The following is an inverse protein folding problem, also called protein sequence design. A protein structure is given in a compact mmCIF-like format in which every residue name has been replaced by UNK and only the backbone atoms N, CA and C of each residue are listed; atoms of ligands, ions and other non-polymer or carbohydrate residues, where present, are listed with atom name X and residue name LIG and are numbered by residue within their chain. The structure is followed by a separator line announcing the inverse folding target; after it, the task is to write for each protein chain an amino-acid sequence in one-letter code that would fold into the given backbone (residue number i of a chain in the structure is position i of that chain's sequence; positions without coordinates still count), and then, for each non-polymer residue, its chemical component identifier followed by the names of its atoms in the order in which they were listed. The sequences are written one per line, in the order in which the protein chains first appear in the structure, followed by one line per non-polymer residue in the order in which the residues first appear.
data_IF_065438206580
#
_entry.id   IF_065438206580
#
_cell.length_a   1.000
_cell.length_b   1.000
_cell.length_c   1.000
_cell.angle_alpha   90.00
_cell.angle_beta   90.00
_cell.angle_gamma   90.00
#
_symmetry.space_group_name_H-M   'P 1'
#
loop_
_entity.id
_entity.type
_entity.pdbx_description
1 polymer ?
#
# COMPACT_ATOMS: atom_id res chain seq x y z
N UNK A 1 2.15 -20.19 -30.17
CA UNK A 1 2.92 -19.31 -29.75
C UNK A 1 3.03 -19.27 -28.26
N UNK A 2 4.31 -19.18 -27.98
CA UNK A 2 4.29 -19.65 -26.40
C UNK A 2 3.62 -17.69 -25.79
N UNK A 3 3.00 -18.36 -24.82
CA UNK A 3 2.19 -17.11 -24.13
C UNK A 3 3.65 -15.92 -23.50
N UNK A 4 3.54 -14.70 -23.21
CA UNK A 4 4.46 -13.77 -22.82
C UNK A 4 4.91 -14.50 -20.59
N UNK A 5 5.86 -14.58 -21.08
CA UNK A 5 6.26 -14.36 -19.40
C UNK A 5 5.52 -13.57 -18.49
N UNK A 6 4.91 -14.77 -17.92
CA UNK A 6 3.97 -14.30 -16.42
C UNK A 6 4.84 -14.20 -14.76
N UNK A 7 4.03 -13.65 -14.20
CA UNK A 7 5.01 -13.05 -12.90
C UNK A 7 4.50 -13.69 -11.83
N UNK A 8 2.84 -14.17 -11.82
CA UNK A 8 1.96 -14.96 -11.23
C UNK A 8 1.24 -16.09 -11.57
N UNK A 9 1.46 -17.56 -11.08
CA UNK A 9 0.49 -18.29 -11.37
C UNK A 9 -1.11 -18.27 -11.76
N UNK A 10 -1.55 -18.95 -12.37
CA UNK A 10 -3.11 -18.69 -12.14
C UNK A 10 -3.20 -20.03 -10.87
N UNK A 11 -3.91 -19.47 -9.94
CA UNK A 11 -4.86 -20.30 -9.06
C UNK A 11 -6.03 -19.48 -8.45
N UNK A 12 -7.16 -20.29 -9.31
CA UNK A 12 -8.64 -19.46 -9.21
C UNK A 12 -8.66 -19.63 -6.87
N UNK A 13 -9.52 -18.81 -7.00
CA UNK A 13 -9.35 -19.25 -5.18
C UNK A 13 -10.56 -20.24 -4.34
N UNK A 14 -11.44 -21.17 -5.24
CA UNK A 14 -12.25 -21.75 -4.85
C UNK A 14 -11.35 -23.39 -4.41
N UNK A 15 -10.21 -23.41 -4.79
CA UNK A 15 -9.37 -24.52 -4.63
C UNK A 15 -8.15 -24.49 -4.14
N UNK A 16 -8.16 -23.37 -3.47
CA UNK A 16 -6.26 -22.94 -2.83
C UNK A 16 -6.66 -23.80 -1.35
N UNK A 17 -5.18 -23.82 -1.03
CA UNK A 17 -5.10 -23.90 0.45
C UNK A 17 -5.88 -22.93 1.59
N UNK A 18 -6.42 -23.57 2.11
CA UNK A 18 -6.89 -22.58 3.56
C UNK A 18 -6.22 -22.03 4.39
N UNK A 19 -6.08 -20.49 4.38
CA UNK A 19 -5.57 -19.48 4.29
C UNK A 19 -6.32 -19.15 6.45
N UNK A 20 -5.95 -19.45 7.49
CA UNK A 20 -6.13 -19.52 8.20
C UNK A 20 -5.09 -18.18 9.22
N UNK A 21 -5.63 -16.66 9.62
CA UNK A 21 -4.64 -15.95 9.94
C UNK A 21 -4.96 -15.74 11.59
N UNK A 22 -4.12 -15.67 11.90
CA UNK A 22 -3.69 -15.40 13.60
C UNK A 22 -4.93 -14.96 14.80
N UNK A 23 -5.34 -16.10 15.39
CA UNK A 23 -6.53 -16.09 16.67
C UNK A 23 -7.53 -16.48 15.71
N UNK A 24 -7.81 -17.26 14.11
CA UNK A 24 -8.90 -17.55 13.87
C UNK A 24 -9.30 -16.54 13.20
N UNK A 25 -8.56 -15.16 12.99
CA UNK A 25 -9.21 -14.23 12.21
C UNK A 25 -9.55 -14.38 10.93
N UNK A 26 -10.46 -13.91 10.52
CA UNK A 26 -11.50 -14.17 9.24
C UNK A 26 -10.68 -12.80 8.14
N UNK A 27 -10.59 -11.56 8.57
CA UNK A 27 -9.88 -10.69 7.82
C UNK A 27 -8.92 -10.35 8.27
N UNK A 28 -7.60 -10.01 7.14
CA UNK A 28 -6.68 -9.47 7.79
C UNK A 28 -6.50 -7.80 7.38
N UNK A 29 -7.15 -7.03 8.44
CA UNK A 29 -7.27 -5.74 8.02
C UNK A 29 -5.78 -4.48 8.24
N UNK A 30 -5.35 -4.60 6.99
CA UNK A 30 -4.40 -3.29 6.79
C UNK A 30 -4.74 -1.70 6.71
N UNK A 31 -4.18 -0.83 6.90
CA UNK A 31 -4.18 0.28 6.83
C UNK A 31 -3.22 1.11 6.17
N UNK A 32 -3.58 1.74 4.76
CA UNK A 32 -2.33 2.33 4.25
C UNK A 32 -2.48 3.84 3.90
N UNK A 33 -2.27 4.53 4.79
CA UNK A 33 -1.62 6.38 4.84
C UNK A 33 -0.79 5.97 3.58
N UNK A 34 -0.63 6.91 2.48
CA UNK A 34 0.07 7.30 1.40
C UNK A 34 0.66 9.16 1.62
N UNK A 35 1.83 8.95 2.51
CA UNK A 35 2.14 9.77 2.56
C UNK A 35 2.89 10.18 1.89
N UNK A 36 2.55 11.13 0.67
CA UNK A 36 3.51 11.64 0.10
C UNK A 36 3.90 13.12 -0.24
N UNK A 37 5.26 13.34 -0.50
CA UNK A 37 5.87 14.23 -1.02
C UNK A 37 5.82 14.57 -2.49
N UNK A 38 5.69 15.70 -3.44
CA UNK A 38 5.33 16.42 -4.59
C UNK A 38 6.49 17.57 -4.76
N UNK A 39 7.23 17.24 -5.72
CA UNK A 39 8.22 18.65 -6.03
C UNK A 39 7.45 19.64 -6.63
N UNK A 40 7.95 20.99 -6.32
CA UNK A 40 7.43 21.97 -6.33
C UNK A 40 7.87 22.54 -7.79
N UNK A 41 8.92 22.05 -8.12
CA UNK A 41 9.46 22.22 -9.75
C UNK A 41 9.63 20.66 -9.80
N UNK A 42 9.15 19.89 -10.25
CA UNK A 42 9.57 18.65 -10.55
C UNK A 42 10.50 18.76 -11.93
N UNK A 43 11.64 17.45 -12.09
CA UNK A 43 11.71 17.51 -13.46
C UNK A 43 11.20 17.63 -15.00
N UNK A 44 11.13 17.91 -15.73
CA UNK A 44 10.41 17.55 -16.67
C UNK A 44 10.17 16.61 -17.38
N UNK A 45 10.92 15.47 -16.97
CA UNK A 45 11.01 13.86 -17.75
C UNK A 45 9.54 13.02 -16.12
N UNK A 46 8.89 13.56 -15.32
CA UNK A 46 7.72 13.96 -14.87
C UNK A 46 6.82 13.20 -15.95
N UNK A 47 6.96 12.68 -16.84
CA UNK A 47 5.90 12.92 -17.89
C UNK A 47 4.52 12.24 -17.39
N UNK A 48 3.55 11.81 -16.49
CA UNK A 48 2.66 11.15 -16.69
C UNK A 48 1.55 11.75 -16.58
N UNK A 49 1.51 13.09 -16.46
CA UNK A 49 0.42 13.90 -15.40
C UNK A 49 -0.38 14.26 -16.92
N UNK A 50 -1.66 14.80 -16.89
CA UNK A 50 -2.29 15.28 -17.47
C UNK A 50 -2.03 16.81 -16.86
N UNK A 51 -1.43 17.15 -16.19
CA UNK A 51 -0.44 17.80 -15.28
C UNK A 51 0.60 18.28 -15.56
N UNK A 52 1.49 19.10 -15.37
CA UNK A 52 0.49 20.43 -14.89
C UNK A 52 -0.41 21.10 -16.19
N UNK A 53 -1.75 21.80 -14.98
CA UNK A 53 -2.12 22.37 -16.02
C UNK A 53 -1.66 23.75 -16.79
N UNK A 54 -0.51 23.89 -16.16
CA UNK A 54 0.08 25.12 -16.21
C UNK A 54 1.61 24.78 -16.18
N UNK A 55 2.42 25.66 -16.91
CA UNK A 55 3.88 25.28 -16.61
C UNK A 55 3.93 25.07 -15.25
N UNK A 56 5.33 24.59 -14.35
CA UNK A 56 6.26 24.66 -13.42
C UNK A 56 6.06 25.94 -12.66
N UNK A 57 5.48 26.39 -11.96
CA UNK A 57 5.36 25.27 -10.95
C UNK A 57 3.51 25.93 -11.13
N UNK A 58 3.23 24.61 -10.75
CA UNK A 58 1.69 24.16 -10.66
C UNK A 58 1.44 24.53 -9.01
N UNK A 59 1.11 25.57 -8.94
CA UNK A 59 0.82 25.83 -7.23
C UNK A 59 -0.49 25.42 -7.25
N UNK A 60 -1.40 25.29 -7.56
CA UNK A 60 -2.69 25.12 -6.83
C UNK A 60 -2.78 23.23 -6.75
N UNK A 61 -1.98 22.47 -7.54
CA UNK A 61 -1.56 21.14 -7.77
C UNK A 61 -0.37 20.51 -6.67
N UNK A 62 0.13 21.36 -6.19
CA UNK A 62 1.63 21.32 -5.63
C UNK A 62 0.53 21.70 -4.05
N UNK A 63 -0.29 22.29 -3.89
CA UNK A 63 -0.79 23.37 -2.15
C UNK A 63 -1.85 22.50 -1.97
N UNK A 64 -2.43 21.86 -2.77
CA UNK A 64 -4.02 21.21 -2.30
C UNK A 64 -3.17 19.22 -2.10
N UNK A 65 -2.22 19.48 -2.16
CA UNK A 65 -1.18 18.22 -1.47
C UNK A 65 -0.23 18.14 -0.63
N UNK A 66 0.00 19.46 -0.68
CA UNK A 66 0.51 20.00 0.49
C UNK A 66 0.14 20.13 2.13
N UNK A 67 -1.53 20.48 1.52
CA UNK A 67 -2.31 20.52 2.68
C UNK A 67 -2.61 18.85 3.16
N UNK A 68 -1.96 17.82 2.74
CA UNK A 68 -1.60 16.50 3.68
C UNK A 68 -0.95 16.53 5.01
N UNK A 69 0.14 17.35 4.34
CA UNK A 69 1.20 16.90 5.20
C UNK A 69 1.06 18.39 6.16
N UNK A 70 0.48 19.21 5.62
CA UNK A 70 0.18 20.50 6.95
C UNK A 70 -1.08 20.40 7.79
N UNK A 71 -1.82 19.81 7.39
CA UNK A 71 -3.11 19.44 8.47
C UNK A 71 -4.04 18.14 8.39
N UNK A 72 -4.11 17.73 6.65
CA UNK A 72 -4.79 16.22 7.07
C UNK A 72 -4.39 15.07 7.27
N UNK A 73 -2.85 14.77 7.52
CA UNK A 73 -1.92 14.38 8.28
C UNK A 73 -2.57 13.93 9.79
N UNK A 74 -2.51 15.16 10.90
CA UNK A 74 -2.89 15.18 11.89
C UNK A 74 -4.23 15.03 12.54
N UNK A 75 -4.74 15.61 11.47
CA UNK A 75 -6.44 15.05 11.61
C UNK A 75 -6.83 13.38 11.25
N UNK A 76 -6.10 12.65 10.49
CA UNK A 76 -6.06 11.56 10.14
C UNK A 76 -5.43 10.80 11.06
N UNK A 77 -4.54 10.71 11.64
CA UNK A 77 -3.87 10.63 13.01
C UNK A 77 -4.63 10.55 13.84
N UNK A 78 -5.60 11.24 14.54
CA UNK A 78 -6.54 11.30 15.65
C UNK A 78 -7.69 10.60 15.30
N UNK A 79 -7.96 10.06 14.52
CA UNK A 79 -9.03 9.21 13.64
C UNK A 79 -8.29 7.29 13.83
N UNK A 80 -7.32 7.28 13.71
CA UNK A 80 -6.54 6.17 13.55
C UNK A 80 -6.34 5.77 14.75
N UNK A 81 -5.61 7.00 15.61
CA UNK A 81 -5.54 6.36 16.92
C UNK A 81 -6.83 6.56 18.20
N UNK A 82 -8.09 6.75 17.65
CA UNK A 82 -9.43 6.35 18.65
C UNK A 82 -9.33 5.22 18.59
N UNK A 83 -8.80 4.32 17.18
CA UNK A 83 -9.24 2.98 16.79
C UNK A 83 -7.89 2.04 17.11
N UNK A 84 -6.95 2.80 17.78
CA UNK A 84 -5.64 2.15 17.85
C UNK A 84 -5.16 1.48 16.42
N UNK A 85 -5.25 2.31 15.48
CA UNK A 85 -4.76 1.43 14.26
C UNK A 85 -3.34 1.74 13.96
N UNK A 86 -2.70 0.32 13.92
CA UNK A 86 -0.97 0.42 13.15
C UNK A 86 -1.55 0.44 11.77
N UNK A 87 -0.50 1.33 11.37
CA UNK A 87 -0.77 1.47 10.06
C UNK A 87 0.31 0.70 9.13
N UNK A 88 0.70 0.34 8.20
CA UNK A 88 1.49 0.32 6.94
C UNK A 88 1.79 1.47 6.15
N UNK A 89 2.63 2.88 6.21
CA UNK A 89 2.48 3.52 5.82
C UNK A 89 3.56 3.33 4.33
N UNK A 90 2.72 3.66 3.00
CA UNK A 90 3.02 3.96 1.81
C UNK A 90 3.62 5.20 2.00
N UNK A 91 5.16 5.50 1.63
CA UNK A 91 5.68 6.47 2.31
C UNK A 91 7.09 7.20 1.15
N UNK A 92 6.93 8.21 0.40
CA UNK A 92 7.76 8.83 -0.08
C UNK A 92 8.99 9.51 0.85
N UNK A 93 10.31 8.54 0.89
CA UNK A 93 11.60 8.99 1.77
C UNK A 93 11.60 10.07 1.89
N UNK A 94 11.55 11.01 1.15
CA UNK A 94 11.75 12.20 1.49
C UNK A 94 11.02 13.17 2.31
N UNK A 95 9.69 12.59 2.99
CA UNK A 95 9.03 12.58 3.97
C UNK A 95 9.63 12.80 5.26
N UNK A 96 10.63 11.96 5.40
CA UNK A 96 10.90 11.74 6.72
C UNK A 96 12.56 12.65 6.47
N UNK A 97 12.72 13.51 5.61
CA UNK A 97 13.50 14.53 5.52
C UNK A 97 12.85 15.95 6.25
N UNK A 98 12.05 16.03 4.99
CA UNK A 98 11.45 17.37 4.91
C UNK A 98 10.42 17.83 6.39
N UNK A 99 9.82 16.41 6.58
CA UNK A 99 8.80 17.06 7.18
C UNK A 99 8.71 16.04 8.41
N UNK A 100 9.67 16.21 9.50
CA UNK A 100 10.44 15.51 11.00
C UNK A 100 9.45 15.38 11.66
N UNK A 101 8.13 16.40 12.09
CA UNK A 101 7.09 16.22 12.54
C UNK A 101 6.65 15.19 12.70
N UNK A 102 6.17 14.94 11.20
CA UNK A 102 5.26 13.60 10.75
C UNK A 102 6.38 12.15 10.56
N UNK A 103 7.67 12.39 10.78
CA UNK A 103 8.54 10.88 10.68
C UNK A 103 8.30 10.84 12.06
N UNK A 104 8.85 11.82 13.00
CA UNK A 104 8.46 11.29 14.80
C UNK A 104 6.95 10.81 14.89
N UNK A 105 6.02 11.68 14.86
CA UNK A 105 4.73 11.09 14.91
C UNK A 105 4.41 9.60 14.34
N UNK A 106 5.19 9.05 13.10
CA UNK A 106 4.70 7.37 12.96
C UNK A 106 6.05 6.87 13.56
N UNK A 107 7.23 7.17 14.00
CA UNK A 107 7.85 6.49 14.68
C UNK A 107 7.41 5.85 16.22
N UNK A 108 6.63 7.24 16.59
CA UNK A 108 6.17 7.03 17.99
C UNK A 108 4.64 5.88 18.24
N UNK A 109 4.32 5.78 16.92
CA UNK A 109 3.22 5.09 16.74
C UNK A 109 3.51 3.48 16.49
N UNK A 110 4.84 2.92 16.11
CA UNK A 110 5.62 2.11 16.12
C UNK A 110 5.10 1.26 14.12
N UNK A 111 5.00 2.70 13.48
CA UNK A 111 4.62 2.32 12.17
C UNK A 111 4.78 1.23 11.42
N UNK A 112 4.63 0.59 10.21
CA UNK A 112 5.26 -0.07 9.56
C UNK A 112 5.56 0.90 8.45
N UNK A 113 6.16 0.81 7.25
CA UNK A 113 6.48 1.18 5.97
C UNK A 113 6.81 0.14 4.27
N UNK A 114 6.14 1.19 3.78
CA UNK A 114 6.48 -0.09 2.23
C UNK A 114 6.96 1.91 1.70
N UNK A 115 8.05 1.38 0.55
CA UNK A 115 8.36 2.18 -0.15
C UNK A 115 7.65 2.72 -0.99
N UNK A 116 7.26 4.50 -1.49
CA UNK A 116 6.62 4.86 -2.16
C UNK A 116 7.18 5.60 -2.99
N UNK A 117 8.48 5.33 -3.74
CA UNK A 117 9.60 5.94 -3.62
C UNK A 117 9.98 7.09 -2.82
N UNK A 118 11.08 8.07 -4.00
CA UNK A 118 11.65 9.40 -2.81
C UNK A 118 10.94 10.25 -3.00
N UNK A 119 10.28 10.76 -3.90
CA UNK A 119 9.22 11.71 -4.68
C UNK A 119 7.73 11.11 -5.66
N UNK A 120 6.87 11.60 -4.84
CA UNK A 120 5.33 11.16 -5.69
C UNK A 120 5.57 11.52 -7.16
N UNK A 121 6.73 12.41 -7.69
CA UNK A 121 7.17 13.16 -8.98
C UNK A 121 7.68 12.32 -9.82
N UNK A 122 8.06 11.08 -9.07
CA UNK A 122 9.18 10.31 -9.62
C UNK A 122 8.86 8.83 -10.09
N UNK A 123 9.24 8.24 -11.14
CA UNK A 123 8.64 6.98 -11.30
C UNK A 123 9.22 5.88 -11.78
N UNK A 124 9.25 4.70 -11.41
CA UNK A 124 10.54 3.37 -11.77
C UNK A 124 10.48 3.65 -13.09
N UNK A 125 9.44 3.93 -14.08
CA UNK A 125 9.63 3.26 -15.62
C UNK A 125 10.39 3.67 -16.40
N UNK A 126 10.94 5.08 -15.85
CA UNK A 126 11.90 5.92 -16.26
C UNK A 126 13.34 5.64 -16.00
N UNK A 127 13.42 4.69 -15.12
CA UNK A 127 15.10 4.10 -14.88
C UNK A 127 15.85 3.46 -15.43
N UNK A 128 16.84 3.40 -15.89
CA UNK A 128 17.68 1.98 -15.84
C UNK A 128 18.03 1.06 -14.61
N UNK A 129 17.92 -0.17 -15.02
CA UNK A 129 18.52 -1.33 -14.46
C UNK A 129 19.56 -0.44 -12.79
N UNK A 130 20.23 -0.25 -13.63
CA UNK A 130 21.54 0.42 -12.39
C UNK A 130 20.42 1.20 -11.17
N UNK A 131 19.99 2.50 -11.88
CA UNK A 131 19.21 3.37 -11.13
C UNK A 131 17.78 3.00 -10.24
N UNK A 132 17.29 1.58 -10.73
CA UNK A 132 16.49 0.97 -10.00
C UNK A 132 17.09 0.59 -8.90
N UNK A 133 18.28 -0.19 -9.03
CA UNK A 133 19.18 -0.89 -8.02
C UNK A 133 19.05 0.33 -6.87
N UNK A 134 20.20 1.53 -7.44
CA UNK A 134 20.14 2.52 -6.54
C UNK A 134 19.27 2.70 -5.80
N UNK A 135 18.07 3.40 -6.68
CA UNK A 135 17.10 3.48 -5.81
C UNK A 135 16.29 2.34 -4.35
N UNK A 136 16.75 1.12 -4.79
CA UNK A 136 15.98 0.32 -3.66
C UNK A 136 17.25 0.56 -2.44
N UNK A 137 18.56 0.60 -2.79
CA UNK A 137 19.89 1.20 -2.08
C UNK A 137 19.51 2.33 -1.14
N UNK A 138 18.85 3.67 -1.63
CA UNK A 138 18.69 4.61 -0.58
C UNK A 138 17.46 4.56 -0.11
N UNK A 139 16.29 3.94 -0.60
CA UNK A 139 15.11 3.55 -0.07
C UNK A 139 15.39 2.90 1.57
N UNK A 140 16.39 1.67 0.84
CA UNK A 140 16.60 1.05 2.36
C UNK A 140 17.48 2.09 3.61
N UNK A 141 18.24 2.27 2.95
CA UNK A 141 19.33 3.03 4.14
C UNK A 141 18.40 4.18 4.50
N UNK A 142 18.07 4.75 3.68
CA UNK A 142 16.95 6.17 4.13
C UNK A 142 15.61 5.57 4.93
N UNK A 143 14.92 4.68 5.20
CA UNK A 143 14.35 4.43 5.91
C UNK A 143 15.12 4.05 7.52
N UNK A 144 15.94 3.01 6.98
CA UNK A 144 16.69 2.76 8.12
C UNK A 144 17.12 3.54 9.39
N UNK A 145 17.93 4.43 8.59
CA UNK A 145 18.41 5.91 9.24
C UNK A 145 17.88 6.72 9.77
N UNK A 146 16.75 7.01 9.49
CA UNK A 146 15.52 7.75 10.11
C UNK A 146 14.83 7.18 11.23
N UNK A 147 14.10 6.01 11.25
CA UNK A 147 13.46 5.02 11.57
C UNK A 147 13.54 4.28 12.67
N UNK A 148 14.95 3.26 12.48
CA UNK A 148 15.50 2.16 12.50
C UNK A 148 15.20 1.11 12.13
N UNK A 149 13.80 1.21 11.23
CA UNK A 149 12.77 0.11 10.75
C UNK A 149 13.65 -0.42 9.31
N UNK A 150 13.24 -1.76 8.85
CA UNK A 150 14.21 -2.34 8.08
C UNK A 150 12.70 -2.41 6.82
N UNK A 151 12.98 -2.07 5.49
CA UNK A 151 12.10 -2.01 4.51
C UNK A 151 11.57 -3.40 3.99
N UNK A 152 10.70 -3.93 3.90
CA UNK A 152 10.07 -4.91 3.62
C UNK A 152 9.43 -5.12 2.51
N UNK A 153 8.66 -3.98 2.10
CA UNK A 153 8.05 -3.77 0.47
C UNK A 153 7.50 -2.29 0.10
N UNK A 154 7.16 -2.46 -0.96
CA UNK A 154 6.93 -1.42 -1.50
C UNK A 154 5.73 -1.14 -2.49
N UNK A 155 5.26 0.07 -2.63
CA UNK A 155 3.82 0.68 -3.42
C UNK A 155 4.62 0.88 -4.46
N UNK A 156 4.76 0.82 -5.72
CA UNK A 156 5.43 1.67 -6.76
C UNK A 156 5.00 3.48 -6.74
N UNK A 157 5.80 4.61 -7.21
CA UNK A 157 4.90 5.70 -7.41
C UNK A 157 3.94 5.49 -8.25
N UNK A 158 2.70 5.94 -7.88
CA UNK A 158 1.89 5.80 -9.29
C UNK A 158 1.49 4.66 -9.99
N UNK A 159 1.48 3.54 -8.84
CA UNK A 159 1.84 2.21 -9.66
C UNK A 159 2.26 1.67 -10.19
N UNK A 160 3.64 2.25 -10.57
CA UNK A 160 4.44 2.14 -11.51
C UNK A 160 5.58 1.50 -11.30
N UNK A 161 6.02 0.22 -12.06
CA UNK A 161 7.10 -0.72 -12.36
C UNK A 161 7.14 -1.22 -13.65
N UNK A 162 8.77 -1.58 -13.91
CA UNK A 162 9.28 -2.50 -14.92
C UNK A 162 9.11 -4.05 -14.95
N UNK A 163 9.43 -4.30 -16.11
CA UNK A 163 9.75 -5.93 -15.93
C UNK A 163 10.04 -6.51 -15.56
N UNK A 164 11.31 -6.18 -14.94
CA UNK A 164 12.62 -6.26 -13.58
C UNK A 164 12.37 -5.77 -12.34
N UNK A 165 11.30 -5.30 -11.88
CA UNK A 165 11.09 -4.34 -10.46
C UNK A 165 10.65 -5.56 -9.46
N UNK A 166 10.15 -6.81 -10.07
CA UNK A 166 10.11 -7.61 -8.83
C UNK A 166 11.37 -8.82 -8.42
N UNK A 167 12.01 -9.08 -9.92
CA UNK A 167 13.27 -9.57 -9.20
C UNK A 167 14.59 -8.42 -8.37
N UNK A 168 14.47 -7.19 -8.97
CA UNK A 168 15.05 -6.01 -7.97
C UNK A 168 14.57 -5.56 -6.75
N UNK A 169 13.53 -6.07 -6.58
CA UNK A 169 12.94 -6.06 -5.29
C UNK A 169 13.69 -7.01 -4.29
N UNK A 170 13.33 -8.54 -5.02
CA UNK A 170 13.79 -9.62 -4.17
C UNK A 170 15.58 -9.50 -4.08
N UNK A 171 15.98 -8.80 -4.98
CA UNK A 171 17.32 -8.56 -4.97
C UNK A 171 18.25 -7.97 -4.03
N UNK A 172 17.09 -6.79 -3.86
CA UNK A 172 17.47 -5.61 -2.67
C UNK A 172 17.07 -6.22 -1.21
N UNK A 173 16.89 -7.92 -1.28
CA UNK A 173 15.54 -8.15 0.20
C UNK A 173 14.36 -7.88 0.66
N UNK A 174 13.63 -7.19 -0.27
CA UNK A 174 12.19 -6.89 0.35
C UNK A 174 11.50 -8.59 -0.35
N UNK A 175 10.28 -8.10 0.63
CA UNK A 175 9.69 -9.42 0.58
C UNK A 175 8.33 -9.36 -0.26
N UNK A 176 7.63 -8.19 -0.24
CA UNK A 176 6.37 -7.98 -0.29
C UNK A 176 6.46 -6.79 -1.78
N UNK A 177 5.18 -6.87 -2.24
CA UNK A 177 4.96 -6.09 -3.55
C UNK A 177 3.14 -5.69 -3.87
N UNK A 178 2.66 -4.63 -3.89
CA UNK A 178 1.21 -4.20 -3.34
C UNK A 178 0.95 -3.57 -4.74
N UNK A 179 1.81 -3.62 -5.94
CA UNK A 179 0.78 -3.24 -6.90
C UNK A 179 0.12 -3.81 -7.55
N UNK A 180 0.18 -4.99 -7.39
CA UNK A 180 -1.03 -5.77 -8.28
C UNK A 180 -2.10 -6.40 -7.60
N UNK A 181 -2.88 -5.78 -8.13
CA UNK A 181 -4.26 -5.93 -7.31
C UNK A 181 -5.42 -6.64 -7.96
N UNK A 182 -4.87 -7.72 -7.83
CA UNK A 182 -5.38 -9.12 -8.20
C UNK A 182 -6.28 -10.11 -7.59
N UNK A 183 -6.62 -10.25 -6.18
CA UNK A 183 -6.35 -11.18 -5.56
C UNK A 183 -6.98 -10.28 -3.78
N UNK A 184 -7.90 -10.95 -3.48
CA UNK A 184 -8.41 -11.30 -1.59
C UNK A 184 -7.50 -11.66 -0.29
N UNK A 185 -6.50 -12.57 -0.92
CA UNK A 185 -5.32 -13.47 -0.74
C UNK A 185 -3.71 -12.90 -1.21
N UNK A 186 -2.73 -13.06 -0.31
CA UNK A 186 -1.46 -12.88 -0.82
C UNK A 186 -1.01 -14.55 -1.93
N UNK A 187 -0.70 -13.64 -2.63
CA UNK A 187 -0.34 -14.73 -3.86
C UNK A 187 1.65 -14.95 -4.15
N UNK A 188 2.40 -15.60 -4.57
CA UNK A 188 3.40 -15.93 -4.76
C UNK A 188 3.92 -14.96 -5.89
N UNK A 189 4.78 -13.99 -5.93
CA UNK A 189 5.39 -13.59 -7.30
C UNK A 189 6.68 -14.24 -7.87
N UNK A 190 6.84 -14.53 -9.22
CA UNK A 190 7.93 -15.67 -9.62
C UNK A 190 8.80 -14.65 -9.59
N UNK A 191 9.92 -14.76 -8.91
CA UNK A 191 11.91 -14.08 -9.12
C UNK A 191 12.47 -15.09 -9.36
N UNK A 192 13.50 -14.38 -9.63
CA UNK A 192 14.74 -15.24 -10.24
C UNK A 192 15.27 -15.64 -8.68
N UNK A 193 15.53 -14.92 -7.89
CA UNK A 193 16.10 -15.20 -6.46
C UNK A 193 15.31 -14.80 -5.25
N UNK A 194 15.56 -16.03 -3.97
CA UNK A 194 14.60 -15.26 -2.90
C UNK A 194 12.74 -15.58 -3.08
N UNK A 195 12.07 -15.06 -2.03
CA UNK A 195 10.63 -14.97 -2.36
C UNK A 195 10.08 -13.67 -2.22
N UNK A 196 8.80 -13.41 -3.29
CA UNK A 196 8.30 -11.98 -3.00
C UNK A 196 6.75 -12.62 -3.27
N UNK A 197 5.91 -11.92 -2.20
CA UNK A 197 4.26 -12.20 -2.59
C UNK A 197 3.92 -10.96 -3.17
N UNK A 198 2.95 -10.70 -3.72
CA UNK A 198 1.90 -10.03 -4.00
C UNK A 198 0.97 -9.71 -2.71
N UNK A 199 1.01 -8.60 -1.60
CA UNK A 199 -0.21 -8.57 -0.51
C UNK A 199 -1.01 -7.07 -1.36
N UNK A 200 -1.96 -8.04 -1.35
CA UNK A 200 -3.76 -7.03 -1.70
C UNK A 200 -3.66 -5.59 -0.94
N UNK A 201 -3.91 -4.78 -2.08
CA UNK A 201 -3.78 -3.49 -1.83
C UNK A 201 -4.67 -3.16 -2.19
N UNK A 202 -5.52 -1.82 -2.57
CA UNK A 202 -7.18 -1.79 -3.79
C UNK A 202 -7.16 -0.42 -3.82
N UNK A 203 -7.58 -0.56 -5.35
CA UNK A 203 -7.90 0.61 -5.74
C UNK A 203 -9.43 0.79 -5.61
N UNK A 204 -9.98 -0.18 -5.41
CA UNK A 204 -11.52 0.09 -4.90
C UNK A 204 -11.74 1.11 -4.09
N UNK A 205 -10.94 0.27 -2.54
CA UNK A 205 -11.35 1.62 -1.34
C UNK A 205 -10.34 2.45 -0.85
N UNK A 206 -9.67 2.69 -2.02
CA UNK A 206 -8.93 4.10 -2.38
C UNK A 206 -9.85 5.34 -2.30
N UNK A 207 -9.12 6.23 -1.31
CA UNK A 207 -9.99 7.58 -1.24
C UNK A 207 -9.38 8.66 -2.79
N UNK A 208 -8.34 8.52 -3.24
CA UNK A 208 -7.91 8.80 -4.39
C UNK A 208 -8.63 8.54 -5.64
N UNK A 209 -8.72 7.32 -5.95
CA UNK A 209 -9.62 6.78 -6.83
C UNK A 209 -11.12 7.19 -6.76
N UNK A 210 -11.72 6.76 -5.50
CA UNK A 210 -13.09 7.29 -5.44
C UNK A 210 -13.72 8.55 -5.00
N UNK A 211 -12.93 9.19 -4.17
CA UNK A 211 -13.27 11.02 -3.49
C UNK A 211 -12.39 12.02 -4.87
N UNK A 212 -11.20 11.55 -5.51
CA UNK A 212 -10.66 12.76 -6.53
C UNK A 212 -10.91 12.19 -7.77
N UNK A 213 -10.92 10.90 -8.65
CA UNK A 213 -11.19 10.82 -9.86
C UNK A 213 -12.63 10.19 -10.48
N UNK A 214 -13.00 9.74 -8.91
CA UNK A 214 -14.26 8.90 -9.66
C UNK A 214 -15.68 10.34 -9.10
N UNK A 215 -14.71 11.19 -8.35
CA UNK A 215 -15.68 12.81 -7.71
C UNK A 215 -16.54 11.84 -6.72
N UNK A 216 -16.75 10.92 -6.22
CA UNK A 216 -17.69 10.56 -5.02
C UNK A 216 -17.38 11.34 -3.79
N UNK A 217 -18.72 11.45 -3.12
CA UNK A 217 -18.57 12.04 -2.09
C UNK A 217 -18.35 10.87 -1.06
N UNK A 218 -17.69 11.53 0.78
CA UNK A 218 -17.18 10.44 1.14
C UNK A 218 -18.01 9.41 2.33
N UNK A 219 -19.76 9.39 2.14
CA UNK A 219 -20.84 8.59 2.48
C UNK A 219 -20.24 7.41 1.56
N UNK A 220 -20.23 8.11 0.38
CA UNK A 220 -19.81 6.53 -0.55
C UNK A 220 -19.10 6.24 -0.09
N UNK A 221 -17.48 6.64 0.16
CA UNK A 221 -16.83 6.11 -0.09
C UNK A 221 -16.64 4.99 1.97
N UNK A 222 -17.86 5.22 2.38
CA UNK A 222 -17.70 5.07 3.67
C UNK A 222 -18.78 3.98 3.64
N UNK A 223 -19.43 3.76 2.73
CA UNK A 223 -20.55 2.19 2.50
C UNK A 223 -19.90 1.48 1.62
N UNK A 224 -19.05 1.83 0.64
CA UNK A 224 -18.12 0.87 -0.18
C UNK A 224 -17.06 -0.02 0.90
N UNK A 225 -16.49 0.79 1.35
CA UNK A 225 -15.62 0.23 2.55
C UNK A 225 -16.44 -0.84 3.62
N UNK A 226 -17.25 -0.36 3.73
CA UNK A 226 -18.19 -1.43 5.13
C UNK A 226 -18.84 -2.51 4.15
N UNK A 227 -19.18 -2.69 2.84
CA UNK A 227 -19.95 -3.20 1.94
C UNK A 227 -18.64 -4.25 1.77
N UNK A 228 -17.82 -4.16 1.44
CA UNK A 228 -16.84 -4.56 1.35
C UNK A 228 -15.59 -5.65 2.27
N UNK A 229 -16.06 -4.92 3.33
CA UNK A 229 -15.68 -5.43 4.83
C UNK A 229 -16.73 -6.48 4.93
N UNK A 230 -18.08 -6.46 5.17
CA UNK A 230 -19.10 -7.56 5.15
C UNK A 230 -19.00 -8.78 4.59
N UNK A 231 -18.58 -8.31 3.11
CA UNK A 231 -18.71 -9.49 2.43
C UNK A 231 -17.55 -10.39 2.37
N UNK A 232 -15.99 -9.81 2.62
CA UNK A 232 -14.59 -10.39 2.58
C UNK A 232 -15.09 -10.69 4.60
N UNK A 233 -15.39 -10.52 5.21
CA UNK A 233 -15.93 -11.09 6.31
C UNK A 233 -16.73 -12.46 6.54
N UNK A 234 -17.71 -12.37 6.19
CA UNK A 234 -18.46 -13.48 5.89
C UNK A 234 -17.47 -14.86 4.84
N UNK A 235 -16.74 -14.20 3.91
CA UNK A 235 -16.09 -14.98 3.14
C UNK A 235 -15.10 -15.74 3.75
N UNK A 236 -14.10 -15.10 4.82
CA UNK A 236 -13.19 -15.43 5.39
C UNK A 236 -13.81 -16.16 6.62
N UNK A 237 -14.86 -16.69 6.89
CA UNK A 237 -15.15 -18.00 7.95
C UNK A 237 -14.56 -19.15 7.49
N UNK A 238 -14.71 -19.43 6.04
CA UNK A 238 -13.84 -20.54 5.02
C UNK A 238 -12.64 -20.15 4.63
N UNK A 239 -11.74 -19.46 4.39
CA UNK A 239 -10.63 -19.05 4.44
C UNK A 239 -10.28 -17.32 4.59
N UNK A 240 -9.03 -17.29 5.36
CA UNK A 240 -8.64 -15.67 5.73
C UNK A 240 -8.61 -14.89 4.17
N UNK A 241 -9.07 -14.02 4.35
CA UNK A 241 -9.33 -12.61 3.61
C UNK A 241 -8.32 -11.41 3.96
N UNK A 242 -7.76 -10.88 2.69
CA UNK A 242 -6.98 -9.51 3.69
C UNK A 242 -7.86 -8.03 2.69
N UNK A 243 -7.80 -7.05 3.73
CA UNK A 243 -8.64 -5.75 3.01
C UNK A 243 -7.68 -5.02 3.63
N UNK A 244 -7.35 -4.17 2.20
CA UNK A 244 -7.04 -2.77 2.20
C UNK A 244 -7.59 -1.49 2.21
N UNK A 245 -7.67 -0.66 3.16
CA UNK A 245 -8.09 0.97 3.02
C UNK A 245 -6.93 1.95 2.65
N UNK A 246 -6.61 1.91 1.66
CA UNK A 246 -5.51 3.15 1.09
C UNK A 246 -6.62 4.34 1.48
N UNK A 247 -5.64 5.37 2.29
CA UNK A 247 -5.83 6.53 2.37
C UNK A 247 -4.29 7.92 1.80
N UNK A 248 -5.15 9.20 1.67
CA UNK A 248 -4.29 9.97 1.20
C UNK A 248 -4.78 11.20 2.40
N UNK A 249 -4.06 11.32 3.37
CA UNK A 249 -3.91 12.75 4.28
C UNK A 249 -4.71 14.31 3.66
N UNK A 250 -4.32 14.46 2.22
CA UNK A 250 -5.18 15.88 1.96
C UNK A 250 -6.41 15.31 0.67
N UNK A 251 -6.94 14.14 1.21
CA UNK A 251 -8.53 13.96 0.75
C UNK A 251 -9.19 13.41 2.03
N UNK A 252 -9.01 12.05 2.50
CA UNK A 252 -9.51 11.83 3.98
C UNK A 252 -9.41 12.40 4.92
N UNK A 253 -8.21 13.46 4.99
CA UNK A 253 -7.91 14.45 6.25
C UNK A 253 -8.88 15.42 5.93
N UNK A 254 -9.54 15.97 4.84
CA UNK A 254 -10.35 16.94 4.71
C UNK A 254 -11.15 17.14 5.62
N UNK A 255 -11.93 18.91 6.22
CA UNK A 255 -12.59 18.75 7.67
C UNK A 255 -14.53 17.58 7.43
N UNK A 256 -14.66 18.45 6.15
CA UNK A 256 -15.84 17.28 5.81
C UNK A 256 -15.74 15.85 5.19
N UNK A 257 -14.59 15.65 4.97
CA UNK A 257 -14.40 13.29 5.38
C UNK A 257 -13.86 13.25 6.57
N UNK A 258 -13.28 12.93 7.22
CA UNK A 258 -12.99 12.72 8.26
C UNK A 258 -13.59 11.79 8.76
N UNK A 259 -14.80 12.24 9.21
CA UNK A 259 -16.12 11.94 10.19
C UNK A 259 -16.20 10.41 9.29
N UNK A 260 -16.54 10.10 8.07
CA UNK A 260 -16.24 8.60 7.19
C UNK A 260 -15.42 8.12 7.73
N UNK A 261 -13.95 8.16 7.83
CA UNK A 261 -12.91 7.03 7.99
C UNK A 261 -13.61 6.48 9.61
N UNK A 262 -13.95 7.30 10.49
CA UNK A 262 -14.33 7.24 12.04
C UNK A 262 -15.56 6.11 11.68
N UNK A 263 -16.26 6.30 10.76
CA UNK A 263 -17.33 5.18 10.04
C UNK A 263 -17.07 4.03 9.89
N UNK A 264 -15.85 4.15 9.19
CA UNK A 264 -15.53 2.96 8.48
C UNK A 264 -15.01 1.85 9.85
N UNK A 265 -13.81 2.65 10.42
CA UNK A 265 -13.33 2.33 11.15
C UNK A 265 -14.04 1.89 12.68
N UNK A 266 -15.41 2.22 12.91
CA UNK A 266 -15.88 1.99 14.42
C UNK A 266 -16.68 0.96 13.34
N UNK A 267 -16.95 0.66 12.09
CA UNK A 267 -17.79 -0.87 11.72
C UNK A 267 -16.81 -1.85 11.57
N UNK A 268 -16.15 -1.42 11.59
CA UNK A 268 -15.19 -2.79 11.24
C UNK A 268 -14.41 -3.46 12.76
N UNK A 269 -13.84 -2.72 13.06
CA UNK A 269 -13.34 -2.52 14.24
C UNK A 269 -14.45 -3.30 15.52
N UNK A 270 -15.49 -3.30 15.61
CA UNK A 270 -16.79 -3.97 16.44
C UNK A 270 -16.96 -5.16 16.11
N UNK A 271 -16.37 -5.91 15.35
CA UNK A 271 -16.43 -7.40 14.82
C UNK A 271 -15.27 -8.09 15.31
N UNK A 272 -15.84 -8.88 15.90
CA UNK A 272 -14.34 -10.02 16.53
C UNK A 272 -13.91 -11.11 15.23
N UNK A 273 -12.80 -11.06 15.14
CA UNK A 273 -12.04 -12.03 14.57
C UNK A 273 -11.49 -10.94 13.09
N UNK A 274 -11.31 -9.90 13.76
CA UNK A 274 -10.29 -9.01 12.42
C UNK A 274 -9.08 -8.85 13.24
N UNK A 275 -8.25 -9.19 12.11
CA UNK A 275 -6.83 -9.30 12.64
C UNK A 275 -6.34 -7.67 12.19
N UNK A 276 -6.30 -6.84 12.96
CA UNK A 276 -5.76 -5.41 12.51
C UNK A 276 -4.71 -5.63 12.55
N UNK A 277 -3.41 -5.24 11.58
CA UNK A 277 -2.17 -5.71 11.26
C UNK A 277 -1.51 -4.84 9.84
N UNK A 278 -0.45 -5.30 9.71
CA UNK A 278 0.34 -4.47 8.70
C UNK A 278 0.30 -5.13 7.19
N UNK A 279 1.17 -4.93 6.54
CA UNK A 279 1.15 -5.26 5.19
C UNK A 279 2.40 -6.46 5.55
N UNK A 280 3.46 -5.71 6.20
CA UNK A 280 4.37 -6.42 7.02
C UNK A 280 4.13 -7.96 7.40
N UNK A 281 3.54 -7.39 8.37
CA UNK A 281 2.95 -9.23 9.29
C UNK A 281 2.05 -9.87 8.08
N UNK A 282 1.85 -9.46 7.66
CA UNK A 282 0.80 -10.05 6.40
C UNK A 282 1.75 -10.93 5.30
N UNK A 283 2.60 -10.49 4.73
CA UNK A 283 4.11 -11.06 3.87
C UNK A 283 4.65 -12.23 4.85
N UNK A 284 5.32 -11.34 6.18
CA UNK A 284 6.00 -12.63 6.84
C UNK A 284 5.22 -13.76 7.28
N UNK A 285 4.23 -13.65 8.04
CA UNK A 285 3.18 -14.92 8.08
C UNK A 285 2.57 -15.64 6.84
N UNK A 286 2.52 -14.83 5.88
CA UNK A 286 1.90 -15.78 4.68
C UNK A 286 3.35 -16.31 4.05
N UNK A 287 4.39 -15.61 4.27
CA UNK A 287 5.54 -16.46 3.78
C UNK A 287 6.24 -17.18 4.70
N UNK A 288 5.76 -17.66 5.93
CA UNK A 288 6.14 -18.57 6.91
C UNK A 288 4.77 -19.73 7.40
N UNK A 289 3.98 -19.50 6.26
CA UNK A 289 2.90 -20.81 6.61
C UNK A 289 2.21 -21.56 5.16
N UNK A 290 2.46 -20.54 4.66
CA UNK A 290 1.30 -20.66 3.22
C UNK A 290 2.76 -20.29 1.86
N UNK A 291 3.60 -19.96 1.50
CA UNK A 291 4.13 -19.62 1.07
C UNK A 291 4.60 -21.14 -0.49
N UNK A 292 4.91 -21.90 0.36
CA UNK A 292 5.34 -23.01 0.12
C UNK A 292 4.60 -23.56 -0.72
N UNK A 293 3.36 -24.21 0.12
CA UNK A 293 2.28 -24.91 0.00
C UNK A 293 1.17 -24.11 -1.31
N UNK A 294 1.46 -22.96 -1.55
CA UNK A 294 0.86 -21.84 -2.47
C UNK A 294 1.60 -21.89 -3.65
N UNK A 295 2.76 -22.30 -3.77
CA UNK A 295 3.50 -22.49 -5.23
C UNK A 295 3.15 -23.84 -6.00
N UNK A 296 3.83 -25.25 -4.43
CA UNK A 296 3.17 -26.29 -5.21
C UNK A 296 1.66 -26.33 -5.77
N UNK A 297 0.51 -25.96 -4.89
CA UNK A 297 -0.66 -26.17 -5.40
C UNK A 297 -0.89 -25.30 -6.75
N UNK A 298 -0.35 -24.44 -7.66
CA UNK A 298 -0.33 -23.45 -9.10
C UNK A 298 0.31 -24.00 -9.56
N UNK A 299 1.58 -25.24 -9.22
CA UNK A 299 2.56 -26.12 -9.91
C UNK A 299 1.33 -27.30 -10.39
N UNK A 300 0.60 -27.88 -9.78
CA UNK A 300 -0.28 -28.47 -10.27
C UNK A 300 -1.83 -27.95 -10.78
N UNK A 301 -1.54 -27.00 -11.49
CA UNK A 301 -2.77 -26.49 -11.88
C UNK A 301 -1.95 -25.78 -13.49
N UNK A 302 -0.77 -26.03 -13.56
CA UNK A 302 0.21 -25.58 -14.62
C UNK A 302 0.32 -27.06 -15.68
#
# INVERSE_FOLDING_TARGET
MPLPPDRVDYSPIIDRPIIKWPNDARVALWISPNVEHYEYMPDDDSARTPWPRTPFPDVQQYSYRDYGNRVGFWRMLESLDRYNIRCCVSLNMAVLEHFPEIRDAMVQRDYDYMSHGIYNTRYLYTYTEEQEREFYRDTIDTLKLHTGKQLKGMLGPAISGTERTPDLMAEAGLIYHTDWMHDDQPVPIKVKSGKLVSVPYSIELNDSSLLRDNHYEGDYFARICKAQFDQLYKEGAESGRVMCIALHPFLIGQPHRIKYLDDILSHIMSHDGVWQTTADDIADYYIENYYDDAVAHAAKLS
#
